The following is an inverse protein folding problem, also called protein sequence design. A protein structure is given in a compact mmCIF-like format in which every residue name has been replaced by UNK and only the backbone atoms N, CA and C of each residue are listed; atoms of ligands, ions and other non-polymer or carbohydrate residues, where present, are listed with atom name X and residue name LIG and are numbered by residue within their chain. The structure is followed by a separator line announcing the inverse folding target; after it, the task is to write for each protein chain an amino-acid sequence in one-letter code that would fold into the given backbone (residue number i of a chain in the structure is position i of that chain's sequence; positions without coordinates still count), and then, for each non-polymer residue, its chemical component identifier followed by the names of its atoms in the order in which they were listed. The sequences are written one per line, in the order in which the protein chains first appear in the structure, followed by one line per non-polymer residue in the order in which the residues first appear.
data_IF_658247238521
#
_entry.id   IF_658247238521
#
_cell.length_a   1.000
_cell.length_b   1.000
_cell.length_c   1.000
_cell.angle_alpha   90.00
_cell.angle_beta   90.00
_cell.angle_gamma   90.00
#
_symmetry.space_group_name_H-M   'P 1'
#
loop_
_entity.id
_entity.type
_entity.pdbx_description
1 polymer ?
#
# COMPACT_ATOMS: atom_id res chain seq x y z
N UNK A 1 -65.92 -6.40 74.05
CA UNK A 1 -67.27 -5.98 74.58
C UNK A 1 -68.53 -7.09 73.95
N UNK A 2 -69.26 -7.16 75.16
CA UNK A 2 -70.42 -8.01 74.87
C UNK A 2 -71.26 -7.08 74.20
N UNK A 3 -71.93 -8.01 72.88
CA UNK A 3 -72.85 -6.45 72.75
C UNK A 3 -74.28 -6.58 73.13
N UNK A 4 -74.77 -5.64 73.10
CA UNK A 4 -76.02 -5.11 73.97
C UNK A 4 -77.28 -5.95 72.96
N UNK A 5 -78.12 -6.20 74.01
CA UNK A 5 -79.21 -7.37 73.35
C UNK A 5 -80.01 -6.86 72.07
N UNK A 6 -80.72 -7.48 70.86
CA UNK A 6 -81.50 -6.92 70.39
C UNK A 6 -82.19 -5.96 71.43
N UNK A 7 -82.83 -6.33 72.06
CA UNK A 7 -83.56 -4.84 72.61
C UNK A 7 -83.35 -3.87 72.91
N UNK A 8 -81.48 -3.73 73.45
CA UNK A 8 -80.50 -2.54 74.08
C UNK A 8 -80.10 -2.12 72.67
N UNK A 9 -79.99 -2.77 71.54
CA UNK A 9 -79.68 -2.22 70.33
C UNK A 9 -80.99 -1.17 69.67
N UNK A 10 -82.40 -1.82 69.82
CA UNK A 10 -83.39 -1.05 69.29
C UNK A 10 -83.49 0.21 70.01
N UNK A 11 -83.08 0.21 71.81
CA UNK A 11 -83.74 1.08 72.21
C UNK A 11 -82.15 2.29 71.80
N UNK A 12 -81.18 1.78 71.99
CA UNK A 12 -80.07 2.99 71.47
C UNK A 12 -80.47 3.70 70.10
N UNK A 13 -80.91 2.86 69.31
CA UNK A 13 -81.37 3.35 68.04
C UNK A 13 -82.41 4.48 67.83
N UNK A 14 -83.16 3.88 68.60
CA UNK A 14 -84.78 4.85 69.11
C UNK A 14 -84.03 6.18 69.93
N UNK A 15 -83.25 6.32 70.62
CA UNK A 15 -82.55 7.14 71.15
C UNK A 15 -81.80 8.04 70.56
N UNK A 16 -81.19 7.61 69.80
CA UNK A 16 -79.76 8.46 68.45
C UNK A 16 -80.70 8.89 67.58
N UNK A 17 -82.44 8.16 67.03
CA UNK A 17 -82.94 9.05 66.39
C UNK A 17 -83.89 10.07 67.10
N UNK A 18 -84.39 10.12 68.55
CA UNK A 18 -84.30 11.07 69.45
C UNK A 18 -83.68 12.03 69.47
N UNK A 19 -82.67 11.63 69.63
CA UNK A 19 -81.46 13.13 69.74
C UNK A 19 -81.23 13.35 68.30
N UNK A 20 -81.30 13.08 67.16
CA UNK A 20 -80.61 13.59 66.23
C UNK A 20 -82.24 14.91 65.89
N UNK A 21 -83.41 14.11 66.02
CA UNK A 21 -84.37 14.89 65.79
C UNK A 21 -84.71 15.84 66.68
N UNK A 22 -84.27 16.47 68.34
CA UNK A 22 -83.82 17.27 68.82
C UNK A 22 -82.99 17.97 68.47
N UNK A 23 -81.48 17.53 68.06
CA UNK A 23 -80.88 18.43 67.73
C UNK A 23 -80.79 19.50 66.65
N UNK A 24 -81.67 18.61 65.57
CA UNK A 24 -82.23 19.58 64.62
C UNK A 24 -83.34 20.55 64.87
N UNK A 25 -84.30 20.33 65.59
CA UNK A 25 -85.09 21.45 66.38
C UNK A 25 -84.49 22.38 66.59
N UNK A 26 -83.63 21.99 67.61
CA UNK A 26 -82.29 23.13 68.28
C UNK A 26 -81.71 23.86 67.01
N UNK A 27 -81.29 23.16 66.26
CA UNK A 27 -80.62 23.73 64.79
C UNK A 27 -81.45 25.07 64.52
N UNK A 28 -82.60 24.82 64.53
CA UNK A 28 -83.89 25.54 63.88
C UNK A 28 -83.98 26.91 64.93
N UNK A 29 -83.78 26.50 66.10
CA UNK A 29 -84.45 27.60 67.08
C UNK A 29 -83.83 28.45 67.38
N UNK A 30 -82.57 29.50 66.41
CA UNK A 30 -81.96 30.58 65.85
C UNK A 30 -82.88 31.67 65.64
N UNK A 31 -82.17 32.83 65.95
CA UNK A 31 -82.73 33.88 66.16
C UNK A 31 -82.95 34.37 64.60
N UNK A 32 -81.79 33.87 63.58
CA UNK A 32 -82.19 34.59 62.10
C UNK A 32 -83.45 33.74 61.18
N UNK A 33 -83.17 32.24 61.55
CA UNK A 33 -84.36 31.29 61.35
C UNK A 33 -85.68 31.64 61.41
N UNK A 34 -85.90 32.20 62.81
CA UNK A 34 -87.19 32.56 63.21
C UNK A 34 -87.73 33.28 62.86
N UNK A 35 -86.73 34.46 62.69
CA UNK A 35 -87.28 36.05 61.79
C UNK A 35 -87.29 35.71 60.29
N UNK A 36 -87.11 35.08 59.61
CA UNK A 36 -87.74 34.54 58.42
C UNK A 36 -88.85 33.87 58.77
N UNK A 37 -89.13 32.94 58.90
CA UNK A 37 -90.60 32.19 59.67
C UNK A 37 -91.73 33.54 60.03
N UNK A 38 -90.96 34.69 60.63
CA UNK A 38 -92.05 36.25 61.01
C UNK A 38 -92.23 36.78 60.06
N UNK A 39 -91.22 36.84 58.43
CA UNK A 39 -91.52 37.45 57.69
C UNK A 39 -92.75 36.63 56.91
N UNK A 40 -92.67 35.30 56.84
CA UNK A 40 -93.43 34.59 56.05
C UNK A 40 -94.63 34.12 56.82
N UNK A 41 -94.78 34.51 57.44
CA UNK A 41 -95.71 33.75 58.69
C UNK A 41 -97.63 33.64 58.07
N UNK A 42 -97.30 34.69 57.02
CA UNK A 42 -99.07 33.85 56.41
C UNK A 42 -98.72 32.69 55.55
N UNK A 43 -97.29 32.36 55.21
CA UNK A 43 -97.62 30.99 54.63
C UNK A 43 -96.78 29.44 55.28
N UNK A 44 -96.74 30.39 56.29
CA UNK A 44 -96.25 29.47 57.32
C UNK A 44 -97.61 28.60 58.57
N UNK A 45 -98.55 29.54 58.21
CA UNK A 45 -99.48 30.04 59.52
C UNK A 45 -101.02 28.49 58.57
N UNK A 46 -100.36 28.78 56.97
CA UNK A 46 -101.28 27.71 56.07
C UNK A 46 -101.16 26.29 56.57
N UNK A 47 -100.35 26.09 57.15
CA UNK A 47 -99.50 24.31 56.57
C UNK A 47 -98.94 24.21 58.34
N UNK A 48 -98.64 25.06 59.01
CA UNK A 48 -98.07 24.58 60.37
C UNK A 48 -99.57 25.36 61.50
N UNK A 49 -100.12 24.16 63.06
CA UNK A 49 -100.81 24.71 63.61
C UNK A 49 -100.03 25.91 63.99
N UNK A 50 -102.03 27.22 64.11
CA UNK A 50 -101.86 28.19 64.91
C UNK A 50 -101.36 28.28 66.13
N UNK A 51 -101.23 27.86 67.03
CA UNK A 51 -100.61 27.34 68.19
C UNK A 51 -99.67 27.10 68.19
N UNK A 52 -98.67 26.33 67.48
CA UNK A 52 -97.56 26.44 67.38
C UNK A 52 -96.50 27.63 66.62
N UNK A 53 -97.20 27.83 65.51
CA UNK A 53 -96.85 29.45 65.07
C UNK A 53 -96.90 30.26 65.73
N UNK A 54 -97.28 30.65 66.83
CA UNK A 54 -97.68 31.38 67.63
C UNK A 54 -96.53 31.21 69.12
N UNK A 55 -96.12 29.96 69.70
CA UNK A 55 -95.03 29.34 70.28
C UNK A 55 -93.72 29.65 69.54
N UNK A 56 -93.86 29.54 68.52
CA UNK A 56 -92.12 30.39 67.54
C UNK A 56 -92.22 32.02 67.72
N UNK A 57 -93.21 32.80 67.30
CA UNK A 57 -93.09 33.60 67.78
C UNK A 57 -92.72 34.23 68.67
N UNK A 58 -93.35 33.50 69.85
CA UNK A 58 -93.13 34.14 71.70
C UNK A 58 -91.37 33.20 71.79
N UNK A 59 -91.16 32.33 71.49
CA UNK A 59 -89.68 31.85 71.32
C UNK A 59 -88.56 33.00 70.93
N UNK A 60 -89.33 33.09 69.57
CA UNK A 60 -88.36 35.02 68.65
C UNK A 60 -88.79 35.87 69.97
N UNK A 61 -89.23 36.44 70.57
CA UNK A 61 -89.64 37.77 71.57
C UNK A 61 -88.71 37.23 72.53
N UNK A 62 -88.72 35.76 72.98
CA UNK A 62 -87.68 35.25 74.29
C UNK A 62 -86.66 35.73 74.06
N UNK A 63 -85.87 34.67 72.90
CA UNK A 63 -84.64 35.27 72.67
C UNK A 63 -83.96 36.05 72.20
N UNK A 64 -84.87 37.14 71.52
CA UNK A 64 -84.37 38.79 71.22
C UNK A 64 -84.50 39.38 72.46
N UNK A 65 -85.38 39.08 73.98
CA UNK A 65 -85.30 40.03 74.96
C UNK A 65 -83.75 38.93 75.86
N UNK A 66 -83.20 37.81 76.10
CA UNK A 66 -82.65 36.70 76.23
C UNK A 66 -80.60 37.97 75.60
N UNK A 67 -80.90 37.32 74.43
CA UNK A 67 -79.49 37.90 73.77
C UNK A 67 -79.67 39.56 73.87
N UNK A 68 -80.86 40.74 74.07
CA UNK A 68 -80.23 41.81 74.15
C UNK A 68 -80.00 41.74 75.96
N UNK A 69 -80.02 40.90 76.77
CA UNK A 69 -79.61 41.07 78.51
C UNK A 69 -78.23 40.33 78.34
N UNK A 70 -78.11 39.45 77.84
CA UNK A 70 -76.66 38.76 77.15
C UNK A 70 -75.91 38.84 76.40
N UNK A 71 -75.70 40.12 75.43
CA UNK A 71 -75.25 40.52 74.33
C UNK A 71 -73.48 39.56 74.18
N UNK A 72 -73.00 38.77 74.79
CA UNK A 72 -71.60 38.57 75.07
C UNK A 72 -71.58 37.31 76.17
N UNK A 73 -72.16 36.27 76.15
CA UNK A 73 -71.44 35.15 76.77
C UNK A 73 -70.60 34.12 75.31
N UNK A 74 -68.84 34.31 75.64
CA UNK A 74 -68.20 33.84 75.25
C UNK A 74 -68.12 32.67 75.27
N UNK A 75 -69.22 31.95 74.91
CA UNK A 75 -68.51 30.45 74.90
C UNK A 75 -69.13 30.08 76.24
N UNK A 76 -69.39 30.33 77.07
CA UNK A 76 -69.99 29.72 78.63
C UNK A 76 -71.19 29.49 78.59
N UNK A 77 -71.91 28.20 78.45
CA UNK A 77 -73.15 27.95 78.77
C UNK A 77 -73.12 28.61 80.73
N UNK A 78 -74.10 29.17 80.98
CA UNK A 78 -74.09 29.32 82.17
C UNK A 78 -75.33 28.64 82.96
N UNK A 79 -75.08 27.01 83.57
CA UNK A 79 -75.72 26.69 84.53
C UNK A 79 -76.88 27.05 84.93
N UNK A 80 -78.04 27.47 84.45
CA UNK A 80 -79.49 28.02 84.86
C UNK A 80 -80.47 27.46 86.09
N UNK A 81 -79.56 26.23 86.96
CA UNK A 81 -80.05 25.42 87.80
C UNK A 81 -79.70 26.22 88.66
N UNK A 82 -79.04 27.10 89.30
CA UNK A 82 -79.10 28.05 90.35
C UNK A 82 -78.97 28.94 89.97
N UNK A 83 -79.70 30.32 90.79
CA UNK A 83 -79.21 32.32 90.33
C UNK A 83 -78.11 32.48 90.45
N UNK A 84 -77.38 32.69 89.63
CA UNK A 84 -75.83 33.48 89.74
C UNK A 84 -76.74 34.70 90.51
N UNK A 85 -75.35 34.89 91.32
CA UNK A 85 -75.81 36.28 92.65
C UNK A 85 -75.52 37.50 91.74
N UNK A 86 -75.53 37.77 90.64
CA UNK A 86 -74.72 38.75 89.45
C UNK A 86 -76.11 38.68 88.24
N UNK A 87 -77.13 38.30 88.52
CA UNK A 87 -78.24 38.06 87.29
C UNK A 87 -79.16 38.56 87.98
N UNK A 88 -80.43 39.75 87.09
CA UNK A 88 -81.62 39.95 87.15
C UNK A 88 -82.64 39.60 87.51
N UNK A 89 -83.39 39.61 88.43
CA UNK A 89 -84.50 38.45 88.33
C UNK A 89 -85.07 38.28 87.11
N UNK A 90 -85.03 39.10 86.48
CA UNK A 90 -86.05 39.71 85.08
C UNK A 90 -85.20 38.40 84.11
N UNK A 91 -83.89 38.27 84.02
CA UNK A 91 -83.06 37.88 83.33
C UNK A 91 -83.27 36.25 83.83
N UNK A 92 -83.39 36.15 84.64
CA UNK A 92 -83.64 34.52 84.97
C UNK A 92 -85.01 33.98 84.59
N UNK A 93 -85.94 35.02 84.71
CA UNK A 93 -87.35 34.90 84.23
C UNK A 93 -87.42 34.52 82.91
N UNK A 94 -86.77 35.15 82.04
CA UNK A 94 -86.67 35.13 80.48
C UNK A 94 -85.86 33.69 80.12
N UNK A 95 -84.56 33.63 80.73
CA UNK A 95 -84.42 31.99 80.80
C UNK A 95 -85.11 31.23 81.03
N UNK A 96 -85.72 31.16 81.95
CA UNK A 96 -86.46 29.72 82.31
C UNK A 96 -87.32 29.79 81.83
N UNK A 97 -88.29 30.60 81.31
CA UNK A 97 -89.33 30.53 80.04
C UNK A 97 -88.99 30.49 78.52
N UNK A 98 -87.81 30.98 78.55
CA UNK A 98 -87.18 30.26 77.11
C UNK A 98 -87.06 29.03 77.09
N UNK A 99 -86.24 28.26 78.33
CA UNK A 99 -86.11 26.83 78.57
C UNK A 99 -87.42 25.96 78.35
N UNK A 100 -88.60 26.43 78.75
CA UNK A 100 -89.72 25.32 79.18
C UNK A 100 -90.40 25.93 77.62
N UNK A 101 -90.28 27.28 77.07
CA UNK A 101 -90.94 26.84 75.48
C UNK A 101 -89.54 26.58 74.71
N UNK A 102 -88.60 26.14 75.07
CA UNK A 102 -87.88 25.32 74.16
C UNK A 102 -88.07 23.94 74.30
N UNK A 103 -88.17 23.31 75.13
CA UNK A 103 -88.37 21.89 76.13
C UNK A 103 -90.21 21.68 74.81
N UNK A 104 -91.10 22.97 75.33
CA UNK A 104 -92.63 22.56 74.83
C UNK A 104 -92.23 22.50 73.24
N UNK A 105 -91.54 23.30 72.71
CA UNK A 105 -91.33 23.30 71.66
C UNK A 105 -90.95 21.76 70.98
N UNK A 106 -89.81 21.34 71.34
CA UNK A 106 -89.52 20.21 71.12
C UNK A 106 -90.03 18.89 71.25
N UNK A 107 -91.15 19.20 72.15
CA UNK A 107 -92.25 17.64 72.62
C UNK A 107 -93.14 17.76 71.71
N UNK A 108 -93.31 19.55 71.10
CA UNK A 108 -94.49 19.25 70.00
C UNK A 108 -93.92 18.98 68.63
N UNK A 109 -92.49 19.19 68.48
CA UNK A 109 -92.44 19.00 66.56
C UNK A 109 -91.89 17.56 66.86
N UNK A 110 -91.46 16.94 68.09
CA UNK A 110 -91.22 15.50 68.27
C UNK A 110 -92.76 14.37 67.98
N UNK A 111 -93.16 15.07 68.46
CA UNK A 111 -95.07 14.32 68.33
C UNK A 111 -95.69 14.45 66.77
N UNK A 112 -95.34 15.83 66.63
CA UNK A 112 -95.83 16.06 65.25
C UNK A 112 -95.01 15.49 64.31
N UNK A 113 -94.76 15.11 63.21
CA UNK A 113 -93.93 14.30 62.27
C UNK A 113 -93.87 15.41 61.09
N UNK A 114 -95.01 16.00 60.97
CA UNK A 114 -95.81 16.46 59.53
C UNK A 114 -95.02 18.24 59.36
N UNK A 115 -94.95 18.86 60.57
CA UNK A 115 -94.67 19.86 60.94
C UNK A 115 -93.40 20.01 61.13
N UNK A 116 -92.48 18.74 62.09
CA UNK A 116 -91.32 18.69 61.87
C UNK A 116 -90.69 18.52 60.25
N UNK A 117 -91.19 17.47 59.54
CA UNK A 117 -90.54 17.47 57.95
C UNK A 117 -90.53 19.14 56.81
N UNK A 118 -91.67 19.47 57.33
CA UNK A 118 -92.09 20.92 56.87
C UNK A 118 -91.26 22.11 57.03
N UNK A 119 -90.72 22.32 58.59
CA UNK A 119 -89.70 22.69 58.80
C UNK A 119 -88.33 22.79 58.87
N UNK A 120 -88.14 21.45 58.83
CA UNK A 120 -86.90 20.83 58.34
C UNK A 120 -86.49 21.22 57.12
N UNK A 121 -87.34 21.37 55.81
CA UNK A 121 -87.32 21.38 54.34
C UNK A 121 -87.39 22.82 54.05
N UNK A 122 -87.89 23.61 54.73
CA UNK A 122 -88.22 25.39 54.66
C UNK A 122 -87.06 25.77 55.35
N UNK A 123 -86.32 25.51 56.41
CA UNK A 123 -85.43 26.24 56.81
C UNK A 123 -84.11 26.09 56.48
N UNK A 124 -83.34 27.07 56.12
CA UNK A 124 -81.83 26.94 55.89
C UNK A 124 -80.88 27.19 57.30
N UNK A 125 -80.19 25.89 57.51
CA UNK A 125 -79.17 26.11 58.86
C UNK A 125 -78.25 26.58 57.96
N UNK A 126 -78.08 27.69 58.48
CA UNK A 126 -76.88 28.75 57.79
C UNK A 126 -75.29 28.91 58.41
N UNK A 127 -75.81 28.16 60.12
CA UNK A 127 -74.62 28.30 60.90
C UNK A 127 -73.67 27.01 61.03
N UNK A 128 -72.32 26.83 60.54
CA UNK A 128 -71.74 25.77 60.15
C UNK A 128 -71.32 25.14 61.09
N UNK A 129 -70.76 25.36 62.02
CA UNK A 129 -70.97 24.69 63.59
C UNK A 129 -72.08 24.00 63.92
N UNK A 130 -73.26 24.60 64.16
CA UNK A 130 -74.43 23.63 64.41
C UNK A 130 -74.98 22.64 63.29
N UNK A 131 -74.78 22.69 62.06
CA UNK A 131 -75.11 21.91 61.06
C UNK A 131 -74.11 20.51 60.82
N UNK A 132 -72.43 21.09 61.16
CA UNK A 132 -71.59 19.83 61.56
C UNK A 132 -72.23 18.96 62.66
N UNK A 133 -72.27 19.45 63.72
CA UNK A 133 -72.47 18.67 64.90
C UNK A 133 -73.72 17.73 64.70
N UNK A 134 -74.74 18.28 63.71
CA UNK A 134 -75.89 17.44 63.39
C UNK A 134 -75.69 16.67 62.09
N UNK A 135 -74.82 16.62 61.61
CA UNK A 135 -74.28 15.38 60.59
C UNK A 135 -73.29 14.68 61.06
N UNK A 136 -72.41 15.22 62.04
CA UNK A 136 -71.41 14.43 62.94
C UNK A 136 -72.11 13.38 63.66
N UNK A 137 -73.81 13.64 64.29
CA UNK A 137 -74.44 12.84 64.90
C UNK A 137 -74.74 11.92 64.19
N UNK A 138 -75.12 12.53 63.23
CA UNK A 138 -76.16 11.66 61.82
C UNK A 138 -75.38 10.30 61.69
N UNK A 139 -73.67 11.10 60.92
CA UNK A 139 -72.94 9.85 60.74
C UNK A 139 -72.50 8.69 62.24
N UNK A 140 -72.36 9.53 63.16
CA UNK A 140 -72.40 8.70 64.25
C UNK A 140 -73.55 7.71 64.40
N UNK A 141 -74.64 7.86 64.18
CA UNK A 141 -75.50 7.34 64.27
C UNK A 141 -76.02 6.00 62.89
N UNK A 142 -75.52 6.54 62.20
CA UNK A 142 -74.90 5.40 60.53
C UNK A 142 -73.64 4.38 61.19
N UNK A 143 -72.68 5.21 61.97
CA UNK A 143 -71.72 3.47 62.13
C UNK A 143 -72.16 3.24 63.65
N UNK A 144 -72.75 3.59 64.23
CA UNK A 144 -73.45 2.60 65.35
C UNK A 144 -74.44 1.81 64.87
N UNK A 145 -75.42 2.27 63.97
CA UNK A 145 -76.08 1.09 63.19
C UNK A 145 -75.38 0.05 62.19
N UNK A 146 -74.20 0.68 61.71
CA UNK A 146 -73.73 -0.42 60.90
C UNK A 146 -72.78 -1.31 61.44
N UNK A 147 -72.01 -1.16 63.26
CA UNK A 147 -71.50 -1.79 64.09
C UNK A 147 -72.37 -2.83 64.92
N UNK A 148 -73.87 -2.28 64.76
CA UNK A 148 -75.21 -3.15 65.50
C UNK A 148 -75.27 -4.54 64.96
N UNK A 149 -75.41 -4.00 63.73
CA UNK A 149 -75.93 -4.80 62.10
C UNK A 149 -74.74 -6.22 61.91
N UNK A 150 -73.66 -5.26 61.62
CA UNK A 150 -72.62 -6.35 60.96
C UNK A 150 -72.14 -7.41 61.98
N UNK A 151 -72.21 -9.17 61.40
CA UNK A 151 -71.99 -9.70 62.03
C UNK A 151 -70.26 -9.62 62.50
N UNK A 152 -69.89 -10.52 63.80
CA UNK A 152 -68.94 -10.59 64.25
C UNK A 152 -67.75 -10.95 63.36
N UNK A 153 -68.13 -12.14 62.61
CA UNK A 153 -67.50 -12.94 61.62
C UNK A 153 -67.26 -11.73 60.34
N UNK A 154 -68.17 -11.26 59.71
CA UNK A 154 -68.09 -10.28 58.51
C UNK A 154 -66.37 -8.98 59.64
N UNK A 155 -66.59 -8.73 60.67
CA UNK A 155 -66.08 -7.59 61.10
C UNK A 155 -64.35 -8.70 61.11
N UNK A 156 -64.60 -9.89 61.97
CA UNK A 156 -63.01 -10.04 61.89
C UNK A 156 -62.61 -10.73 60.18
N UNK A 157 -63.32 -10.92 59.63
CA UNK A 157 -62.88 -11.06 58.18
C UNK A 157 -61.92 -9.79 57.36
N UNK A 158 -63.04 -8.75 57.67
CA UNK A 158 -62.52 -7.46 57.09
C UNK A 158 -61.05 -6.97 58.21
N UNK A 159 -60.77 -7.10 59.19
CA UNK A 159 -59.55 -6.99 59.77
C UNK A 159 -58.36 -7.82 59.28
N UNK A 160 -58.72 -9.25 59.38
CA UNK A 160 -57.92 -9.74 58.95
C UNK A 160 -57.54 -9.32 57.09
N UNK A 161 -58.62 -8.85 56.20
CA UNK A 161 -58.26 -8.15 54.71
C UNK A 161 -57.69 -7.27 55.19
N UNK A 162 -57.66 -6.06 56.00
CA UNK A 162 -56.92 -5.32 56.21
C UNK A 162 -55.52 -5.74 56.22
N UNK A 163 -55.26 -6.39 57.20
CA UNK A 163 -53.74 -7.13 57.93
C UNK A 163 -53.51 -7.61 56.58
N UNK A 164 -53.68 -8.39 55.26
CA UNK A 164 -53.19 -8.84 54.40
C UNK A 164 -52.56 -7.89 53.64
N UNK A 165 -53.62 -6.96 53.18
CA UNK A 165 -53.67 -5.37 52.56
C UNK A 165 -52.21 -4.91 52.64
N UNK A 166 -51.76 -4.66 54.29
CA UNK A 166 -51.10 -4.11 55.06
C UNK A 166 -49.59 -4.85 54.70
N UNK A 167 -49.72 -6.27 54.80
CA UNK A 167 -48.54 -6.62 54.84
C UNK A 167 -48.03 -6.78 53.37
N UNK A 168 -49.05 -7.19 52.54
CA UNK A 168 -48.83 -6.93 50.93
C UNK A 168 -48.08 -5.61 50.67
N UNK A 169 -48.54 -4.65 51.15
CA UNK A 169 -48.32 -3.18 50.46
C UNK A 169 -46.64 -3.03 51.66
N UNK A 170 -46.29 -3.60 52.93
CA UNK A 170 -45.05 -3.50 53.22
C UNK A 170 -44.15 -4.39 52.63
N UNK A 171 -44.53 -5.65 52.06
CA UNK A 171 -44.04 -6.16 50.94
C UNK A 171 -43.44 -5.46 49.51
N UNK A 172 -44.34 -5.22 49.11
CA UNK A 172 -43.94 -4.27 47.65
C UNK A 172 -42.96 -3.21 48.12
N UNK A 173 -43.34 -2.59 48.91
CA UNK A 173 -42.42 -1.29 49.63
C UNK A 173 -40.91 -1.61 49.54
N UNK A 174 -40.78 -3.03 50.21
CA UNK A 174 -39.44 -3.50 50.66
C UNK A 174 -38.36 -3.77 49.37
N UNK A 175 -39.54 -4.36 48.49
CA UNK A 175 -39.04 -4.70 46.87
C UNK A 175 -38.72 -3.44 45.93
N UNK A 176 -39.60 -2.49 46.18
CA UNK A 176 -39.38 -1.04 45.24
C UNK A 176 -38.02 -0.54 46.18
N UNK A 177 -37.79 -0.56 47.68
CA UNK A 177 -36.69 0.29 48.07
C UNK A 177 -35.40 -1.16 47.06
N UNK A 178 -35.52 -2.07 47.62
CA UNK A 178 -34.14 -3.02 46.95
C UNK A 178 -34.26 -2.56 45.29
N UNK A 179 -35.31 -2.52 44.53
CA UNK A 179 -34.89 -2.68 43.21
C UNK A 179 -34.38 -1.39 42.87
N UNK A 180 -34.95 -0.13 43.58
CA UNK A 180 -34.37 1.61 43.90
C UNK A 180 -32.73 0.86 43.95
N UNK A 181 -32.83 0.54 44.59
CA UNK A 181 -31.04 0.31 45.07
C UNK A 181 -30.66 -0.21 44.14
N UNK A 182 -30.49 -1.56 43.92
CA UNK A 182 -29.87 -2.36 42.46
C UNK A 182 -30.08 -1.17 41.68
N UNK A 183 -31.07 -0.42 41.18
CA UNK A 183 -31.35 0.41 39.88
C UNK A 183 -30.08 1.81 40.10
N UNK A 184 -29.88 2.12 41.23
CA UNK A 184 -28.66 2.91 41.75
C UNK A 184 -27.55 2.48 41.74
N UNK A 185 -26.89 1.24 41.88
CA UNK A 185 -25.88 0.46 41.77
C UNK A 185 -25.74 0.02 40.59
N UNK A 186 -26.71 0.20 39.07
CA UNK A 186 -26.49 -0.68 38.29
C UNK A 186 -25.97 0.66 37.25
N UNK A 187 -27.00 1.94 37.47
CA UNK A 187 -26.25 2.91 36.96
C UNK A 187 -25.16 3.42 37.63
N UNK A 188 -24.69 3.67 38.52
CA UNK A 188 -23.03 3.81 39.23
C UNK A 188 -21.78 3.05 38.24
N UNK A 189 -22.14 1.45 38.23
CA UNK A 189 -21.19 0.87 37.69
C UNK A 189 -21.02 1.41 35.94
N UNK A 190 -22.35 1.87 35.44
CA UNK A 190 -22.57 1.53 33.86
C UNK A 190 -21.70 3.35 33.76
N UNK A 191 -21.49 4.17 34.89
CA UNK A 191 -21.32 5.52 34.63
C UNK A 191 -19.54 5.49 35.00
N UNK A 192 -19.18 4.93 35.82
CA UNK A 192 -17.77 4.26 36.12
C UNK A 192 -17.26 3.41 35.06
N UNK A 193 -17.54 2.65 34.35
CA UNK A 193 -17.74 1.93 33.14
C UNK A 193 -17.62 2.73 31.81
N UNK A 194 -18.29 4.06 31.87
CA UNK A 194 -18.17 4.77 30.55
C UNK A 194 -17.06 5.60 30.70
N UNK A 195 -16.54 6.38 32.38
CA UNK A 195 -15.50 7.08 32.33
C UNK A 195 -14.34 6.46 32.07
N UNK A 196 -14.32 5.07 32.70
CA UNK A 196 -12.96 4.40 32.68
C UNK A 196 -12.86 4.31 30.81
N UNK A 197 -13.86 3.55 29.89
CA UNK A 197 -13.73 3.81 28.72
C UNK A 197 -13.41 5.13 27.74
N UNK A 198 -13.91 6.28 28.71
CA UNK A 198 -13.17 7.39 28.58
C UNK A 198 -11.81 7.99 28.12
N UNK A 199 -11.53 7.34 29.25
CA UNK A 199 -10.01 7.69 30.18
C UNK A 199 -9.17 6.57 29.12
N UNK A 200 -9.45 5.53 28.68
CA UNK A 200 -8.52 4.94 28.14
C UNK A 200 -9.05 5.16 26.34
N UNK A 201 -9.68 5.66 25.75
CA UNK A 201 -9.59 6.14 24.81
C UNK A 201 -8.88 7.54 24.38
N UNK A 202 -9.25 8.42 25.68
CA UNK A 202 -8.01 9.42 25.66
C UNK A 202 -6.06 8.98 25.70
N UNK A 203 -6.14 7.91 26.27
CA UNK A 203 -5.05 7.38 26.39
C UNK A 203 -4.65 6.60 25.00
N UNK A 204 -5.17 6.01 24.31
CA UNK A 204 -5.03 5.68 23.38
C UNK A 204 -4.97 6.64 22.28
N UNK A 205 -5.69 8.25 22.38
CA UNK A 205 -5.68 9.33 21.23
C UNK A 205 -4.54 9.50 21.35
N UNK A 206 -3.96 10.07 22.45
CA UNK A 206 -2.78 10.41 23.02
C UNK A 206 -1.52 9.55 22.39
N UNK A 207 -1.73 8.45 22.50
CA UNK A 207 -0.59 7.39 21.83
C UNK A 207 -0.48 7.22 20.60
N UNK A 208 -1.94 7.56 19.76
CA UNK A 208 -2.00 8.09 18.10
C UNK A 208 -1.05 8.76 17.98
N UNK A 209 -1.58 9.71 18.62
CA UNK A 209 -0.56 11.62 18.13
C UNK A 209 0.67 11.12 18.26
N UNK A 210 1.21 10.52 19.26
CA UNK A 210 1.93 10.23 19.07
C UNK A 210 3.23 9.87 18.14
N UNK A 211 2.88 8.39 17.72
CA UNK A 211 2.87 7.66 17.31
C UNK A 211 2.60 8.48 15.55
N UNK A 212 1.85 9.28 15.38
CA UNK A 212 1.84 10.16 13.77
C UNK A 212 3.28 10.87 14.37
N UNK A 213 3.35 11.67 15.56
CA UNK A 213 4.45 12.72 15.26
C UNK A 213 5.69 11.75 15.16
N UNK A 214 6.02 10.92 15.84
CA UNK A 214 7.22 9.83 15.22
C UNK A 214 7.77 9.27 14.03
N UNK A 215 6.24 8.79 14.01
CA UNK A 215 6.26 8.63 12.20
C UNK A 215 6.72 9.50 11.39
N UNK A 216 6.08 10.81 11.64
CA UNK A 216 6.23 12.06 10.32
C UNK A 216 7.43 12.49 10.52
N UNK A 217 8.25 12.47 11.93
CA UNK A 217 9.31 13.00 11.98
C UNK A 217 10.22 11.82 11.61
N UNK A 218 10.28 10.62 11.44
CA UNK A 218 10.80 9.73 11.04
C UNK A 218 10.63 9.36 9.53
N UNK A 219 9.95 9.70 8.81
CA UNK A 219 9.68 10.03 7.27
C UNK A 219 10.31 11.30 6.91
N UNK A 220 10.24 12.00 7.79
CA UNK A 220 11.57 13.57 7.72
C UNK A 220 12.81 13.66 7.37
N UNK A 221 13.49 12.96 8.81
CA UNK A 221 14.70 12.44 8.34
C UNK A 221 15.06 11.24 7.77
N UNK A 222 13.91 10.59 7.20
CA UNK A 222 14.71 9.55 6.23
C UNK A 222 14.69 10.53 4.66
N UNK A 223 14.05 11.45 4.76
CA UNK A 223 13.84 12.50 3.57
C UNK A 223 15.11 12.98 3.17
N UNK A 224 15.51 13.78 4.42
CA UNK A 224 17.13 14.32 5.10
C UNK A 224 18.49 13.93 4.29
N UNK A 225 17.93 12.24 4.93
CA UNK A 225 19.28 11.56 4.89
C UNK A 225 19.31 11.06 3.34
N UNK A 226 18.26 10.95 2.81
CA UNK A 226 17.86 10.82 1.24
C UNK A 226 18.75 11.89 0.31
N UNK A 227 18.36 12.95 0.69
CA UNK A 227 18.80 13.93 0.17
C UNK A 227 20.14 14.43 0.10
N UNK A 228 20.52 14.04 1.45
CA UNK A 228 21.82 14.57 1.46
C UNK A 228 23.13 13.16 0.83
N UNK A 229 22.49 12.34 0.53
CA UNK A 229 23.17 10.84 0.50
C UNK A 229 23.11 11.05 -0.81
N UNK A 230 22.16 11.83 -1.69
CA UNK A 230 22.05 12.20 -3.43
C UNK A 230 22.69 13.41 -3.44
N UNK A 231 23.06 14.58 -2.87
CA UNK A 231 23.65 15.57 -2.88
C UNK A 231 25.26 15.15 -3.25
N UNK A 232 26.32 13.79 -2.24
CA UNK A 232 26.86 13.41 -2.23
C UNK A 232 27.59 12.44 -2.90
N UNK A 233 26.45 12.11 -3.56
CA UNK A 233 26.59 11.19 -4.23
C UNK A 233 27.19 12.30 -5.94
N UNK A 234 26.32 12.80 -6.26
CA UNK A 234 26.41 13.77 -7.13
C UNK A 234 27.60 14.50 -7.07
N UNK A 235 27.91 15.19 -6.02
CA UNK A 235 29.36 16.01 -5.91
C UNK A 235 30.30 14.59 -6.64
N UNK A 236 30.39 13.18 -5.77
CA UNK A 236 31.53 12.16 -6.28
C UNK A 236 31.54 12.10 -7.68
N UNK A 237 30.41 12.09 -8.63
CA UNK A 237 29.96 11.50 -9.68
C UNK A 237 30.42 13.17 -10.36
N UNK A 238 30.17 14.07 -10.33
CA UNK A 238 30.74 15.17 -11.04
C UNK A 238 31.83 15.16 -10.64
N UNK A 239 33.14 14.80 -9.47
CA UNK A 239 34.18 15.30 -9.72
C UNK A 239 34.88 13.84 -10.09
N UNK A 240 34.24 12.80 -10.43
CA UNK A 240 35.09 11.52 -11.33
C UNK A 240 34.90 11.71 -12.71
N UNK A 241 33.69 12.85 -13.32
CA UNK A 241 33.89 13.01 -14.37
C UNK A 241 34.37 14.05 -14.79
N UNK A 242 34.86 14.87 -13.85
CA UNK A 242 36.36 15.53 -13.95
C UNK A 242 37.27 15.15 -14.32
N UNK A 243 37.78 13.97 -13.65
CA UNK A 243 38.80 13.46 -13.26
C UNK A 243 38.93 12.62 -14.94
N UNK A 244 37.39 11.86 -14.98
CA UNK A 244 38.06 10.57 -16.56
C UNK A 244 37.81 12.00 -17.87
N UNK A 245 37.13 13.36 -17.77
CA UNK A 245 37.45 14.39 -18.79
C UNK A 245 38.90 14.47 -19.02
N UNK A 246 39.76 15.22 -17.64
CA UNK A 246 41.20 15.41 -17.60
C UNK A 246 41.95 14.33 -18.45
N UNK A 247 41.93 12.72 -17.70
CA UNK A 247 42.73 11.58 -18.31
C UNK A 247 42.05 11.61 -19.89
N UNK A 248 40.89 11.57 -20.45
CA UNK A 248 40.77 11.37 -21.89
C UNK A 248 41.16 12.85 -22.80
N UNK A 249 41.32 13.70 -22.21
CA UNK A 249 42.34 15.00 -22.72
C UNK A 249 43.96 14.72 -22.55
N UNK A 250 44.16 14.25 -21.72
CA UNK A 250 45.86 13.90 -21.62
C UNK A 250 46.04 13.03 -22.33
N UNK A 251 45.39 11.74 -22.11
CA UNK A 251 45.25 10.47 -23.34
C UNK A 251 45.36 11.30 -24.68
N UNK A 252 44.65 12.18 -25.68
CA UNK A 252 44.41 12.50 -26.79
C UNK A 252 45.49 13.60 -26.69
N UNK A 253 46.38 14.14 -26.12
CA UNK A 253 47.52 14.73 -26.25
C UNK A 253 48.34 13.84 -26.35
N UNK A 254 48.54 12.84 -25.67
CA UNK A 254 50.18 11.90 -25.59
C UNK A 254 49.49 11.18 -26.82
N UNK A 255 47.88 10.68 -27.59
CA UNK A 255 48.39 10.07 -28.97
C UNK A 255 48.51 11.06 -30.10
N UNK A 256 48.60 12.50 -29.54
CA UNK A 256 48.86 13.23 -30.74
C UNK A 256 50.29 13.29 -31.25
N UNK A 257 50.96 13.28 -29.54
CA UNK A 257 52.38 13.25 -29.70
C UNK A 257 52.70 11.90 -30.22
N UNK A 258 52.86 10.92 -29.66
CA UNK A 258 52.73 9.77 -30.20
C UNK A 258 52.99 9.71 -32.22
N UNK A 259 51.66 9.94 -32.19
CA UNK A 259 51.24 9.93 -33.58
C UNK A 259 52.86 10.89 -34.16
N UNK A 260 53.20 12.52 -33.96
CA UNK A 260 54.16 13.27 -34.33
C UNK A 260 55.29 12.45 -34.55
N UNK A 261 55.52 11.72 -33.33
CA UNK A 261 57.33 10.89 -32.80
C UNK A 261 57.10 9.60 -34.19
N UNK A 262 56.14 8.95 -33.92
CA UNK A 262 55.71 7.70 -35.06
C UNK A 262 56.65 8.53 -36.47
N UNK A 263 55.60 9.42 -37.17
CA UNK A 263 55.74 9.83 -38.17
C UNK A 263 57.63 10.17 -38.28
N UNK A 264 57.92 10.90 -37.25
CA UNK A 264 59.63 11.83 -37.62
C UNK A 264 60.22 9.99 -37.11
N UNK A 265 60.11 9.37 -37.11
CA UNK A 265 60.88 8.30 -37.12
C UNK A 265 60.27 7.18 -38.52
N UNK A 266 59.05 7.18 -39.23
CA UNK A 266 59.07 6.84 -39.75
C UNK A 266 59.83 7.70 -41.03
N UNK A 267 59.51 8.99 -41.13
CA UNK A 267 60.61 9.48 -42.14
C UNK A 267 62.35 9.53 -41.72
N UNK A 268 62.46 9.29 -40.76
CA UNK A 268 63.93 9.16 -40.66
C UNK A 268 64.18 7.43 -40.96
N UNK A 269 63.76 6.90 -41.07
CA UNK A 269 63.85 5.62 -41.27
C UNK A 269 63.42 5.25 -42.99
N UNK A 270 62.64 5.99 -43.46
CA UNK A 270 62.72 6.23 -44.92
C UNK A 270 64.08 6.66 -45.41
N UNK A 271 64.15 7.81 -44.76
CA UNK A 271 65.68 8.61 -45.01
C UNK A 271 67.32 7.63 -44.82
N UNK A 272 67.02 6.92 -43.77
CA UNK A 272 68.03 6.30 -43.66
C UNK A 272 68.42 4.61 -44.50
N UNK A 273 66.98 4.15 -45.17
CA UNK A 273 66.73 3.54 -45.98
C UNK A 273 67.03 3.75 -47.76
N UNK A 274 66.68 4.77 -48.07
CA UNK A 274 66.95 5.86 -49.06
C UNK A 274 68.34 5.73 -48.96
N UNK A 275 69.54 6.41 -48.20
CA UNK A 275 70.65 6.65 -48.55
C UNK A 275 71.62 5.20 -48.38
N UNK A 276 70.76 3.84 -47.64
CA UNK A 276 71.51 2.44 -47.95
C UNK A 276 71.17 2.10 -49.39
N UNK A 277 70.41 2.32 -49.90
CA UNK A 277 70.05 1.74 -51.12
C UNK A 277 70.81 2.62 -52.18
N UNK A 278 70.77 4.30 -51.46
CA UNK A 278 71.41 4.91 -52.79
C UNK A 278 73.08 3.82 -52.42
N UNK A 279 73.82 4.15 -51.85
CA UNK A 279 75.32 3.85 -51.14
C UNK A 279 75.22 2.43 -51.80
N UNK A 280 74.20 1.30 -51.77
CA UNK A 280 74.25 0.58 -52.33
C UNK A 280 74.30 0.60 -54.12
N UNK A 281 73.42 1.13 -55.05
CA UNK A 281 73.28 1.45 -56.45
C UNK A 281 74.85 1.74 -56.51
N UNK A 282 75.26 2.68 -55.89
CA UNK A 282 76.40 3.50 -56.01
C UNK A 282 78.00 2.85 -56.08
N UNK A 283 77.75 1.61 -54.94
CA UNK A 283 78.47 0.76 -54.84
C UNK A 283 78.49 -0.22 -56.16
N UNK A 284 77.22 -1.30 -56.82
CA UNK A 284 76.93 -1.85 -57.31
C UNK A 284 77.56 -1.38 -58.51
N UNK A 285 77.47 0.39 -59.37
CA UNK A 285 78.04 0.65 -60.11
C UNK A 285 79.40 0.75 -60.22
N UNK A 286 80.35 1.04 -59.33
CA UNK A 286 81.38 1.51 -58.86
C UNK A 286 82.00 -0.34 -59.49
N UNK A 287 81.77 -1.34 -58.56
CA UNK A 287 81.99 -2.81 -59.03
C UNK A 287 81.59 -2.62 -60.74
N UNK A 288 80.33 -2.66 -60.98
CA UNK A 288 80.37 -2.73 -62.59
C UNK A 288 81.16 -1.91 -63.59
N UNK A 289 81.64 -0.96 -62.89
CA UNK A 289 82.23 -0.26 -64.22
C UNK A 289 83.89 -0.83 -64.26
N UNK A 290 84.13 -0.89 -63.16
CA UNK A 290 85.40 -2.36 -62.88
C UNK A 290 85.69 -3.14 -63.53
N UNK A 291 84.76 -3.89 -63.38
CA UNK A 291 84.31 -5.24 -64.53
C UNK A 291 84.52 -4.81 -65.69
N UNK A 292 84.11 -3.51 -66.42
CA UNK A 292 84.04 -3.37 -67.51
C UNK A 292 85.18 -2.67 -68.26
N UNK A 293 85.80 -2.30 -67.43
CA UNK A 293 87.30 -1.71 -67.68
C UNK A 293 88.54 -3.15 -67.78
N UNK A 294 87.90 -3.83 -66.32
CA UNK A 294 88.89 -4.85 -66.97
C UNK A 294 88.58 -6.18 -68.25
N UNK A 295 87.21 -6.08 -68.43
CA UNK A 295 86.70 -6.88 -69.48
C UNK A 295 87.09 -5.91 -70.98
N UNK A 296 87.23 -4.57 -71.06
CA UNK A 296 88.06 -3.97 -71.57
C UNK A 296 89.51 -4.49 -71.98
N UNK A 297 90.25 -4.64 -71.03
CA UNK A 297 91.36 -4.74 -70.85
C UNK A 297 92.00 -6.04 -71.34
N UNK A 298 91.31 -7.28 -71.14
CA UNK A 298 90.91 -8.37 -71.06
C UNK A 298 90.53 -9.11 -72.77
N UNK A 299 89.79 -8.15 -73.75
CA UNK A 299 89.64 -8.06 -74.79
C UNK A 299 90.56 -7.32 -75.74
N UNK A 300 91.12 -6.31 -75.28
CA UNK A 300 92.64 -5.55 -75.62
C UNK A 300 94.05 -6.52 -75.82
N UNK A 301 94.25 -7.57 -74.51
CA UNK A 301 94.73 -8.10 -74.47
C UNK A 301 94.63 -9.68 -75.50
N UNK A 302 93.55 -9.94 -75.79
CA UNK A 302 93.07 -11.09 -76.46
C UNK A 302 92.90 -10.37 -77.83
N UNK A 303 92.94 -9.38 -78.62
CA UNK A 303 92.67 -8.90 -79.78
C UNK A 303 94.15 -8.86 -80.19
N UNK A 304 95.24 -8.17 -78.82
CA UNK A 304 96.73 -8.25 -79.42
C UNK A 304 97.03 -9.59 -79.77
N UNK A 305 96.83 -10.88 -79.19
CA UNK A 305 96.83 -12.51 -79.33
C UNK A 305 96.66 -12.87 -80.63
N UNK A 306 94.95 -12.39 -80.45
CA UNK A 306 94.69 -12.96 -81.85
C UNK A 306 95.33 -12.04 -83.54
N UNK A 307 96.00 -10.90 -83.57
CA UNK A 307 96.54 -10.08 -84.64
C UNK A 307 98.00 -11.16 -84.74
N UNK A 308 98.18 -11.27 -83.44
CA UNK A 308 99.39 -11.96 -83.83
C UNK A 308 99.76 -13.26 -84.44
N UNK A 309 98.92 -14.17 -84.15
CA UNK A 309 98.40 -15.34 -83.98
C UNK A 309 97.83 -15.27 -85.58
N UNK A 310 97.43 -14.28 -86.39
CA UNK A 310 96.73 -14.22 -87.28
C UNK A 310 97.92 -13.86 -88.38
N UNK A 311 98.73 -12.87 -88.09
CA UNK A 311 100.23 -12.48 -88.85
C UNK A 311 101.21 -13.56 -89.30
N UNK A 312 101.01 -14.44 -87.54
CA UNK A 312 101.79 -15.69 -87.51
C UNK A 312 101.68 -16.83 -88.92
N UNK A 313 100.08 -17.06 -88.35
CA UNK A 313 99.33 -17.60 -90.05
C UNK A 313 99.39 -17.31 -91.15
N UNK A 314 99.67 -15.56 -91.20
CA UNK A 314 99.89 -15.19 -92.48
C UNK A 314 101.17 -16.11 -92.98
N UNK A 315 102.19 -15.61 -91.78
CA UNK A 315 103.64 -15.83 -92.57
C UNK A 315 104.28 -17.24 -92.45
N UNK A 316 103.14 -18.37 -92.33
CA UNK A 316 102.96 -19.64 -92.25
C UNK A 316 102.68 -20.44 -93.80
N UNK A 317 101.39 -19.60 -93.86
CA UNK A 317 100.38 -19.83 -95.73
C UNK A 317 101.70 -19.31 -96.54
N UNK A 318 102.24 -18.09 -96.71
CA UNK A 318 103.25 -17.66 -96.99
C UNK A 318 104.27 -18.73 -97.74
N UNK A 319 104.99 -19.17 -96.36
CA UNK A 319 106.31 -20.39 -96.49
C UNK A 319 105.44 -21.77 -97.07
N UNK A 320 104.55 -22.21 -97.05
CA UNK A 320 103.47 -23.31 -97.54
C UNK A 320 103.25 -22.93 -99.15
N UNK A 321 102.94 -21.70 -99.09
CA UNK A 321 102.83 -21.87 -100.59
C UNK A 321 104.40 -21.76 -101.23
N UNK A 322 105.34 -21.17 -100.93
CA UNK A 322 106.91 -21.37 -101.24
C UNK A 322 107.06 -22.83 -101.50
N UNK A 323 106.70 -23.48 -100.31
CA UNK A 323 107.20 -25.35 -100.49
C UNK A 323 106.71 -25.50 -101.49
N UNK A 324 105.39 -25.27 -101.96
CA UNK A 324 104.26 -25.74 -103.09
C UNK A 324 105.03 -25.43 -103.99
N UNK A 325 105.83 -24.26 -104.58
CA UNK A 325 106.39 -24.06 -105.55
C UNK A 325 107.34 -24.62 -105.79
N UNK A 326 108.38 -24.64 -104.57
CA UNK A 326 109.58 -25.57 -104.98
C UNK A 326 109.27 -26.81 -105.43
N UNK A 327 108.79 -27.73 -104.38
CA UNK A 327 108.27 -28.96 -104.57
C UNK A 327 107.79 -28.94 -106.46
N UNK A 328 107.02 -27.92 -106.66
CA UNK A 328 106.53 -28.28 -108.01
C UNK A 328 107.09 -28.18 -108.99
N UNK A 329 108.33 -27.21 -109.09
CA UNK A 329 109.69 -27.46 -109.56
C UNK A 329 110.57 -28.53 -109.71
N UNK A 330 110.98 -29.23 -108.58
CA UNK A 330 111.44 -30.34 -108.42
C UNK A 330 111.26 -31.52 -109.40
N UNK A 331 109.42 -31.67 -108.62
CA UNK A 331 108.83 -33.10 -109.29
C UNK A 331 108.60 -32.33 -111.33
N UNK A 332 109.07 -30.94 -111.88
CA UNK A 332 109.06 -31.19 -113.09
C UNK A 332 110.48 -31.35 -113.59
N UNK A 333 111.80 -31.08 -112.75
CA UNK A 333 112.91 -31.31 -112.68
C UNK A 333 112.93 -33.06 -113.06
N UNK A 334 112.18 -33.48 -112.17
CA UNK A 334 112.52 -34.99 -112.01
C UNK A 334 111.65 -35.86 -113.29
N UNK A 335 110.66 -35.06 -113.91
CA UNK A 335 110.11 -35.83 -114.92
C UNK A 335 110.89 -35.43 -116.06
N UNK A 336 111.83 -34.51 -116.22
CA UNK A 336 112.58 -34.23 -117.35
C UNK A 336 113.89 -35.61 -117.30
N UNK A 337 114.24 -35.61 -116.47
CA UNK A 337 115.63 -36.66 -115.99
C UNK A 337 114.91 -37.99 -116.73
N UNK A 338 114.01 -38.32 -116.17
CA UNK A 338 113.27 -39.50 -116.34
C UNK A 338 112.85 -40.12 -117.69
N UNK A 339 112.49 -38.62 -118.53
CA UNK A 339 111.95 -38.64 -120.07
C UNK A 339 114.11 -38.92 -120.34
N UNK A 340 114.54 -38.42 -120.00
CA UNK A 340 115.95 -38.36 -120.79
C UNK A 340 116.59 -39.57 -120.27
N UNK A 341 116.60 -40.36 -119.37
CA UNK A 341 117.16 -41.98 -118.73
C UNK A 341 116.59 -42.35 -119.81
N UNK A 342 115.05 -42.46 -119.47
CA UNK A 342 114.55 -43.68 -120.51
C UNK A 342 114.36 -43.77 -122.40
N UNK A 343 114.82 -42.48 -122.72
CA UNK A 343 115.64 -42.12 -124.09
C UNK A 343 117.05 -43.05 -124.31
N UNK A 344 117.59 -42.23 -123.41
CA UNK A 344 119.03 -43.28 -123.28
C UNK A 344 119.07 -44.45 -123.66
N UNK A 345 117.97 -45.42 -122.56
CA UNK A 345 118.19 -46.42 -122.23
C UNK A 345 117.78 -47.40 -123.57
N UNK A 346 116.71 -46.63 -124.52
CA UNK A 346 115.74 -47.10 -125.96
C UNK A 346 116.87 -46.90 -126.76
N UNK A 347 118.00 -45.82 -127.16
CA UNK A 347 119.13 -45.94 -127.56
C UNK A 347 120.20 -46.50 -127.64
N UNK A 348 120.22 -47.16 -126.53
CA UNK A 348 121.23 -48.17 -126.06
C UNK A 348 121.06 -49.57 -126.22
N UNK A 349 119.66 -50.40 -126.12
CA UNK A 349 119.15 -51.06 -126.77
C UNK A 349 119.47 -51.30 -127.98
N UNK A 350 118.63 -50.12 -128.80
CA UNK A 350 118.79 -50.47 -130.49
C UNK A 350 120.42 -50.66 -130.61
N UNK A 351 121.31 -50.27 -130.13
CA UNK A 351 122.85 -49.76 -130.53
C UNK A 351 123.54 -51.75 -130.48
N UNK A 352 123.07 -52.18 -129.07
CA UNK A 352 123.09 -53.50 -129.12
C UNK A 352 122.49 -54.56 -129.69
N UNK A 353 121.29 -54.28 -130.07
CA UNK A 353 120.38 -55.06 -131.17
C UNK A 353 121.22 -54.97 -132.53
N UNK A 354 121.55 -53.83 -132.65
CA UNK A 354 122.33 -53.77 -134.59
C UNK A 354 123.96 -54.24 -134.33
N UNK A 355 124.32 -54.14 -133.08
CA UNK A 355 125.56 -54.56 -132.83
C UNK A 355 125.70 -56.45 -133.01
N UNK A 356 124.61 -56.85 -132.46
CA UNK A 356 123.90 -58.40 -132.54
C UNK A 356 124.50 -58.75 -134.17
N UNK A 357 123.51 -58.31 -134.49
CA UNK A 357 123.05 -58.51 -135.95
C UNK A 357 124.16 -58.69 -136.54
N UNK A 358 125.13 -57.39 -137.13
CA UNK A 358 126.51 -57.66 -137.07
C UNK A 358 127.82 -59.25 -136.98
N UNK A 359 127.34 -58.93 -135.92
CA UNK A 359 128.62 -60.34 -135.45
C UNK A 359 127.88 -61.37 -135.84
N UNK A 360 126.60 -61.51 -135.83
CA UNK A 360 125.66 -63.02 -136.55
C UNK A 360 126.13 -63.11 -137.84
N UNK A 361 125.45 -61.92 -138.42
CA UNK A 361 126.11 -62.39 -140.11
C UNK A 361 127.81 -62.41 -140.65
N UNK A 362 128.58 -61.91 -139.56
CA UNK A 362 129.81 -61.98 -139.75
C UNK A 362 130.33 -63.37 -139.14
N UNK A 363 130.29 -63.99 -138.77
CA UNK A 363 130.30 -65.79 -138.21
C UNK A 363 129.15 -66.57 -139.18
N UNK A 364 128.57 -66.29 -139.48
CA UNK A 364 127.93 -66.67 -140.65
C UNK A 364 128.78 -67.18 -142.36
N UNK A 365 128.95 -66.07 -142.19
CA UNK A 365 129.70 -65.94 -143.51
C UNK A 365 131.27 -67.03 -143.54
N UNK A 366 132.04 -66.71 -142.17
CA UNK A 366 133.22 -67.39 -142.56
C UNK A 366 133.27 -68.87 -141.85
N UNK A 367 131.97 -69.30 -141.30
CA UNK A 367 131.64 -70.46 -141.31
C UNK A 367 131.25 -70.96 -142.63
N UNK A 368 130.82 -70.85 -143.64
CA UNK A 368 130.25 -71.13 -145.03
C UNK A 368 131.90 -71.13 -145.60
N UNK A 369 133.30 -70.15 -145.56
CA UNK A 369 134.29 -70.37 -146.11
C UNK A 369 134.97 -71.09 -145.59
N UNK A 370 134.67 -71.60 -144.47
CA UNK A 370 136.03 -72.91 -143.86
C UNK A 370 135.13 -74.06 -144.11
N UNK A 371 134.10 -74.57 -144.45
CA UNK A 371 133.22 -75.65 -145.40
C UNK A 371 133.78 -75.35 -146.37
N UNK A 372 133.53 -75.05 -147.36
CA UNK A 372 134.00 -74.73 -148.57
C UNK A 372 135.80 -75.29 -149.33
N UNK A 373 136.42 -74.69 -147.62
CA UNK A 373 138.07 -75.45 -147.71
C UNK A 373 138.35 -76.59 -147.07
N UNK A 374 137.28 -77.29 -146.12
CA UNK A 374 137.30 -78.44 -145.88
C UNK A 374 136.80 -79.67 -146.53
N UNK A 375 136.11 -79.17 -148.18
CA UNK A 375 135.84 -80.51 -148.99
C UNK A 375 137.11 -80.76 -150.35
N UNK A 376 138.54 -79.92 -149.85
CA UNK A 376 138.89 -80.11 -151.20
C UNK A 376 140.22 -81.19 -150.38
N UNK A 377 140.27 -81.67 -149.24
CA UNK A 377 141.38 -82.31 -148.67
C UNK A 377 141.53 -83.70 -147.46
N UNK A 378 140.25 -84.37 -148.41
CA UNK A 378 140.31 -85.80 -147.71
C UNK A 378 140.46 -87.18 -149.41
N UNK A 379 141.63 -87.43 -149.66
CA UNK A 379 142.36 -89.01 -149.88
C UNK A 379 142.29 -89.25 -151.29
N UNK A 380 143.51 -89.32 -151.42
CA UNK A 380 144.34 -90.38 -152.63
C UNK A 380 144.68 -91.29 -151.49
N UNK A 381 144.41 -92.81 -151.41
CA UNK A 381 144.54 -94.05 -150.60
C UNK A 381 143.43 -94.91 -150.91
N UNK A 382 143.81 -96.07 -152.33
CA UNK A 382 143.69 -97.64 -152.25
C UNK A 382 143.83 -98.17 -153.45
N UNK A 383 144.50 -98.77 -153.47
CA UNK A 383 144.38 -100.10 -154.97
C UNK A 383 144.05 -101.41 -153.69
N UNK A 384 143.56 -102.25 -154.31
CA UNK A 384 142.55 -103.45 -153.99
C UNK A 384 141.37 -103.42 -153.35
N UNK A 385 140.29 -103.26 -153.72
CA UNK A 385 139.71 -104.81 -154.24
C UNK A 385 139.33 -104.05 -155.30
N UNK A 386 139.37 -105.10 -156.85
CA UNK A 386 138.66 -104.79 -158.26
C UNK A 386 137.86 -104.19 -158.82
#
# INVERSE_FOLDING_TARGET
MTRPSHVDSQRIVSLLEELNQRLEVLAWLTEENLTEISTRQEDFSAILDPGLVKCLMVHLSLLREFNNFNPNTDGHVVDLEEKPDNVSDKDFEVADLLEKNTVDLTRWLTTDKDSFRFLSQSINNDSPGVSAFVDVSKDLRKLYLTKLITPVEEELSRERELEEIEQKLKKSKAEEADNNERLINLRRQREEGRENRNKEKHKLNIELEKNERETNDAIRDMLKKKETKMNKLKKEYEAKEKEYSATKEKLAIDLKNLIVENKKQEEEWIKSKLKLQSNKIETTIKEYDKEMIENAQQLEREMKGYNENKEALEMLEENIRQLRMEKARIEEENKREAIKLKNYDSLQQQKELASAYIAAHWKGLKSRQDYEKLRKNKKKGRKKAK
#
